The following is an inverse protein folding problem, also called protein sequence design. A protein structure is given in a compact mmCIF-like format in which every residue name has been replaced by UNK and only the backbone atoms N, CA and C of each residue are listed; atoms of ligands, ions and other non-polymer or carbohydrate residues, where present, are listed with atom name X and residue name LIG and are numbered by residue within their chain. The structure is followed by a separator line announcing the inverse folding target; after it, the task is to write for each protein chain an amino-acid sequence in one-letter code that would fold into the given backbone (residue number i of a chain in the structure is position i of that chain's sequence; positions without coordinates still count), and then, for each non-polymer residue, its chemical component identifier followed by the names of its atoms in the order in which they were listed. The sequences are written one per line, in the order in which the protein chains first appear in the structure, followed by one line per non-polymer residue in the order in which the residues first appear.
data_IF_799559329236
#
_entry.id   IF_799559329236
#
_cell.length_a   1.000
_cell.length_b   1.000
_cell.length_c   1.000
_cell.angle_alpha   90.00
_cell.angle_beta   90.00
_cell.angle_gamma   90.00
#
_symmetry.space_group_name_H-M   'P 1'
#
loop_
_entity.id
_entity.type
_entity.pdbx_description
1 polymer ?
#
# COMPACT_ATOMS: atom_id res chain seq x y z
N UNK A 1 2.27 -16.17 6.62
CA UNK A 1 1.54 -15.98 8.05
C UNK A 1 0.70 -16.70 9.34
N UNK A 2 -0.78 -16.24 9.55
CA UNK A 2 -1.33 -17.55 10.83
C UNK A 2 -1.29 -18.50 10.17
N UNK A 3 -1.33 -19.51 11.48
CA UNK A 3 -1.30 -20.47 11.15
C UNK A 3 -3.01 -20.91 9.84
N UNK A 4 -3.75 -20.54 10.09
CA UNK A 4 -5.11 -21.00 9.64
C UNK A 4 -5.63 -19.47 8.57
N UNK A 5 -5.80 -19.58 7.57
CA UNK A 5 -6.16 -18.35 6.84
C UNK A 5 -7.80 -18.36 5.45
N UNK A 6 -8.29 -17.87 5.58
CA UNK A 6 -9.19 -18.35 4.28
C UNK A 6 -10.76 -18.44 5.11
N UNK A 7 -10.46 -18.81 6.24
CA UNK A 7 -11.73 -18.82 7.50
C UNK A 7 -12.85 -17.60 7.13
N UNK A 8 -12.51 -16.27 6.81
CA UNK A 8 -13.28 -15.18 7.06
C UNK A 8 -14.00 -14.51 5.52
N UNK A 9 -12.91 -15.54 4.76
CA UNK A 9 -13.29 -15.05 3.10
C UNK A 9 -13.44 -13.47 3.03
N UNK A 10 -13.51 -13.25 2.07
CA UNK A 10 -13.26 -11.79 1.44
C UNK A 10 -14.79 -11.00 1.24
N UNK A 11 -14.63 -9.21 1.56
CA UNK A 11 -15.83 -8.49 1.46
C UNK A 11 -16.20 -8.29 -0.23
N UNK A 12 -16.87 -7.54 -0.14
CA UNK A 12 -16.93 -6.87 -1.38
C UNK A 12 -16.52 -6.12 -2.19
N UNK A 13 -15.52 -5.97 -2.70
CA UNK A 13 -14.65 -4.58 -3.70
C UNK A 13 -15.39 -3.64 -4.19
N UNK A 14 -15.77 -2.70 -2.70
CA UNK A 14 -16.87 -1.46 -3.46
C UNK A 14 -15.91 -0.24 -2.94
N UNK A 15 -16.14 0.49 -4.14
CA UNK A 15 -15.41 2.12 -3.96
C UNK A 15 -16.25 3.31 -3.76
N UNK A 16 -15.80 3.97 -2.21
CA UNK A 16 -16.61 5.03 -1.80
C UNK A 16 -16.62 6.49 -2.85
N UNK A 17 -17.51 7.11 -2.85
CA UNK A 17 -17.54 8.55 -3.75
C UNK A 17 -15.96 9.01 -4.22
N UNK A 18 -15.20 9.65 -3.02
CA UNK A 18 -13.94 9.93 -3.12
C UNK A 18 -12.41 8.73 -3.18
N UNK A 19 -13.04 7.68 -4.25
CA UNK A 19 -12.31 7.28 -4.76
C UNK A 19 -11.76 5.89 -3.74
N UNK A 20 -11.92 5.76 -2.33
CA UNK A 20 -11.11 4.79 -1.61
C UNK A 20 -12.24 3.63 -1.76
N UNK A 21 -11.16 2.49 -1.58
CA UNK A 21 -12.13 0.97 -1.55
C UNK A 21 -12.41 0.87 0.51
N UNK A 22 -13.97 0.52 0.22
CA UNK A 22 -14.54 0.63 1.33
C UNK A 22 -14.07 -0.37 2.41
N UNK A 23 -13.75 -1.20 2.10
CA UNK A 23 -13.20 -2.64 3.17
C UNK A 23 -12.06 -2.74 2.50
N UNK A 24 -11.02 -2.60 1.65
CA UNK A 24 -9.58 -3.16 1.39
C UNK A 24 -9.00 -1.55 1.68
N UNK A 25 -7.66 -2.20 2.13
CA UNK A 25 -6.32 -1.30 2.47
C UNK A 25 -5.33 -0.82 1.42
N UNK A 26 -5.90 -2.05 -0.14
CA UNK A 26 -5.23 -1.44 -1.01
C UNK A 26 -6.09 -2.07 -2.46
N UNK A 27 -5.51 -1.13 -3.69
CA UNK A 27 -6.47 -1.55 -4.29
C UNK A 27 -6.23 -2.97 -5.28
N UNK A 28 -5.03 -3.96 -4.89
CA UNK A 28 -4.72 -5.29 -5.17
C UNK A 28 -4.15 -5.82 -4.54
N UNK A 29 -3.77 -7.21 -4.52
CA UNK A 29 -3.01 -8.07 -4.05
C UNK A 29 -1.63 -7.49 -4.53
N UNK A 30 -0.79 -7.30 -3.48
CA UNK A 30 0.79 -6.64 -3.70
C UNK A 30 1.44 -7.85 -3.81
N UNK A 31 1.18 -9.26 -2.92
CA UNK A 31 2.35 -10.44 -2.79
C UNK A 31 2.40 -10.97 -4.20
N UNK A 32 3.48 -11.53 -4.27
CA UNK A 32 3.66 -12.24 -5.33
C UNK A 32 3.17 -13.62 -5.01
N UNK A 33 2.93 -14.31 -3.72
CA UNK A 33 2.26 -15.67 -3.25
C UNK A 33 1.74 -15.42 -2.13
N UNK A 34 0.87 -16.58 -1.64
CA UNK A 34 0.93 -16.38 -0.20
C UNK A 34 1.07 -17.64 0.80
N UNK A 35 1.84 -17.51 1.03
CA UNK A 35 2.08 -19.55 2.13
C UNK A 35 1.43 -19.37 3.33
N UNK A 36 0.65 -20.34 3.49
CA UNK A 36 0.26 -20.21 4.85
C UNK A 36 0.86 -22.19 5.58
N UNK A 37 0.25 -22.25 6.98
CA UNK A 37 -0.32 -23.78 7.11
C UNK A 37 -1.05 -24.31 6.99
N UNK A 38 -2.33 -23.41 7.08
CA UNK A 38 -3.72 -24.79 6.80
C UNK A 38 -4.61 -23.59 5.87
N UNK A 39 -5.57 -24.29 5.19
CA UNK A 39 -6.09 -23.28 4.72
C UNK A 39 -7.85 -23.62 5.14
N UNK A 40 -8.28 -22.16 5.26
CA UNK A 40 -10.18 -22.53 5.23
C UNK A 40 -10.81 -22.46 3.72
N UNK A 41 -11.22 -23.61 3.02
CA UNK A 41 -11.74 -23.96 1.70
C UNK A 41 -13.45 -23.04 1.77
N UNK A 42 -13.81 -23.01 3.57
CA UNK A 42 -15.41 -22.47 3.75
C UNK A 42 -15.24 -21.03 4.38
N UNK A 43 -15.59 -20.29 4.31
CA UNK A 43 -15.60 -18.64 5.03
C UNK A 43 -16.92 -18.36 5.76
N UNK A 44 -16.69 -17.63 6.51
CA UNK A 44 -18.40 -17.66 7.91
C UNK A 44 -18.34 -16.18 7.96
N UNK A 45 -17.45 -15.09 8.08
CA UNK A 45 -17.83 -13.56 8.15
C UNK A 45 -18.98 -12.94 7.17
N UNK A 46 -20.00 -12.77 8.16
CA UNK A 46 -21.02 -11.80 7.51
C UNK A 46 -21.22 -11.00 6.46
N UNK A 47 -19.86 -10.51 5.99
CA UNK A 47 -19.51 -9.51 4.93
C UNK A 47 -18.89 -9.97 4.19
N UNK A 48 -18.60 -11.41 3.80
CA UNK A 48 -17.82 -11.63 2.69
C UNK A 48 -18.56 -12.38 1.50
N UNK A 49 -18.43 -12.40 0.54
CA UNK A 49 -18.88 -12.53 -0.65
C UNK A 49 -18.46 -13.61 -1.35
N UNK A 50 -16.95 -13.31 -1.23
CA UNK A 50 -16.25 -14.80 -2.28
C UNK A 50 -14.98 -15.38 -0.51
N UNK A 51 -14.45 -16.10 -1.50
CA UNK A 51 -13.52 -16.89 -0.51
C UNK A 51 -12.31 -16.44 -1.35
N UNK A 52 -11.02 -16.87 0.19
CA UNK A 52 -9.50 -16.30 -0.69
C UNK A 52 -9.30 -16.84 -1.24
N UNK A 53 -9.38 -17.70 -1.86
CA UNK A 53 -8.70 -18.93 -2.96
C UNK A 53 -9.73 -18.28 -4.34
N UNK A 54 -10.82 -18.13 -4.58
CA UNK A 54 -11.05 -17.11 -5.40
C UNK A 54 -10.76 -15.79 -5.90
N UNK A 55 -10.42 -15.21 -4.60
CA UNK A 55 -9.49 -14.20 -4.83
C UNK A 55 -8.32 -13.88 -5.42
N UNK A 56 -7.26 -14.93 -5.31
CA UNK A 56 -6.57 -15.49 -5.33
C UNK A 56 -5.96 -15.80 -6.54
N UNK A 57 -7.13 -16.19 -7.32
CA UNK A 57 -6.83 -17.16 -8.26
C UNK A 57 -7.41 -15.97 -9.55
N UNK A 58 -8.12 -14.85 -9.58
CA UNK A 58 -8.56 -13.81 -9.84
C UNK A 58 -7.14 -12.87 -9.96
N UNK A 59 -6.62 -12.44 -8.61
CA UNK A 59 -5.74 -11.86 -9.35
C UNK A 59 -3.99 -12.80 -9.34
N UNK A 60 -4.21 -13.72 -9.56
CA UNK A 60 -3.58 -14.57 -10.50
C UNK A 60 -2.00 -15.24 -9.67
N UNK A 61 -2.62 -14.82 -7.91
CA UNK A 61 -1.69 -15.10 -7.34
C UNK A 61 -1.69 -16.62 -6.31
N UNK A 62 -0.15 -17.31 -6.40
CA UNK A 62 -0.27 -18.44 -5.93
C UNK A 62 -0.79 -18.64 -4.40
N UNK A 63 -1.42 -19.59 -3.79
CA UNK A 63 -0.92 -19.88 -2.51
C UNK A 63 -0.22 -21.61 -2.44
N UNK A 64 -0.07 -21.32 -1.01
CA UNK A 64 0.55 -22.80 -0.91
C UNK A 64 0.51 -22.88 0.41
N UNK A 65 -0.18 -24.14 1.01
CA UNK A 65 -0.49 -24.85 2.14
C UNK A 65 0.28 -25.82 2.43
N UNK A 66 -0.10 -26.50 4.21
CA UNK A 66 0.92 -27.33 4.55
C UNK A 66 2.08 -26.97 5.02
N UNK A 67 2.63 -25.63 4.63
CA UNK A 67 4.28 -25.13 5.39
C UNK A 67 3.89 -24.82 6.79
N UNK A 68 4.96 -25.78 7.49
CA UNK A 68 5.30 -24.91 8.97
C UNK A 68 5.90 -23.70 8.76
N UNK A 69 4.72 -22.64 8.58
CA UNK A 69 4.97 -21.13 8.49
C UNK A 69 5.84 -20.96 9.21
N UNK A 70 5.55 -21.35 11.13
CA UNK A 70 6.27 -20.95 11.84
C UNK A 70 8.00 -20.72 11.95
N UNK A 71 8.33 -22.13 11.61
CA UNK A 71 9.68 -22.50 11.78
C UNK A 71 10.05 -21.44 10.23
N UNK A 72 9.61 -21.38 8.81
CA UNK A 72 10.23 -20.42 8.28
C UNK A 72 9.79 -19.07 8.12
N UNK A 73 9.28 -18.56 9.73
CA UNK A 73 9.16 -17.30 10.13
C UNK A 73 10.65 -17.45 11.04
N UNK A 74 11.10 -18.12 12.16
CA UNK A 74 12.35 -18.35 12.64
C UNK A 74 13.23 -18.32 11.40
N UNK A 75 13.72 -18.94 10.84
CA UNK A 75 14.55 -19.01 9.83
C UNK A 75 14.62 -17.23 9.16
N UNK A 76 13.70 -16.90 8.34
CA UNK A 76 13.35 -15.47 8.42
C UNK A 76 14.00 -14.31 9.08
N UNK A 77 13.90 -14.95 10.59
CA UNK A 77 14.25 -13.76 11.65
C UNK A 77 15.56 -14.02 12.29
N UNK A 78 16.42 -14.87 11.89
CA UNK A 78 17.73 -15.41 11.91
C UNK A 78 18.61 -14.56 11.00
N UNK A 79 18.14 -14.98 9.58
CA UNK A 79 18.63 -14.74 8.35
C UNK A 79 18.52 -12.93 7.99
N UNK A 80 17.46 -12.79 8.11
CA UNK A 80 17.15 -11.22 7.52
C UNK A 80 15.65 -11.93 6.24
N UNK A 81 16.09 -10.73 5.26
CA UNK A 81 15.30 -10.78 4.07
C UNK A 81 16.09 -11.93 3.13
N UNK A 82 15.05 -12.71 2.80
CA UNK A 82 15.72 -14.42 1.56
C UNK A 82 14.98 -14.18 0.31
N UNK A 83 15.25 -14.52 -0.52
CA UNK A 83 15.11 -14.43 -1.63
C UNK A 83 14.32 -15.95 -1.68
N UNK A 84 13.12 -16.04 -2.32
CA UNK A 84 12.45 -17.55 -2.72
C UNK A 84 11.68 -17.86 -4.12
N UNK A 85 11.79 -18.70 -4.63
CA UNK A 85 11.36 -19.05 -5.94
C UNK A 85 10.13 -20.49 -5.52
N UNK A 86 9.04 -20.08 -6.67
CA UNK A 86 8.01 -21.21 -6.17
C UNK A 86 7.84 -22.00 -7.86
N UNK A 87 8.72 -23.56 -7.55
CA UNK A 87 8.69 -23.67 -8.61
C UNK A 87 7.57 -24.82 -8.75
N UNK A 88 6.82 -25.09 -9.77
CA UNK A 88 5.98 -25.91 -10.64
C UNK A 88 6.64 -27.42 -11.10
N UNK A 89 6.80 -28.40 -10.96
CA UNK A 89 7.51 -29.54 -11.60
C UNK A 89 8.52 -29.36 -11.09
N UNK A 90 9.68 -30.52 -11.44
CA UNK A 90 11.29 -31.18 -11.00
C UNK A 90 11.64 -30.46 -12.19
N UNK A 91 12.07 -29.05 -12.31
CA UNK A 91 13.33 -28.57 -12.93
C UNK A 91 14.40 -29.09 -12.72
N UNK A 92 15.01 -29.78 -13.48
CA UNK A 92 16.48 -30.24 -12.99
C UNK A 92 17.33 -28.91 -13.83
N UNK A 93 18.08 -28.33 -12.59
CA UNK A 93 18.97 -27.53 -12.97
C UNK A 93 18.59 -26.16 -13.64
N UNK A 94 17.88 -25.55 -13.66
CA UNK A 94 17.62 -24.27 -13.89
C UNK A 94 18.09 -23.02 -12.94
N UNK A 95 19.14 -22.87 -13.51
CA UNK A 95 19.66 -21.28 -12.28
C UNK A 95 18.70 -20.40 -11.93
N UNK A 96 18.78 -20.44 -10.96
CA UNK A 96 17.52 -19.18 -10.29
C UNK A 96 17.46 -18.28 -10.11
N UNK A 97 17.37 -17.76 -11.98
CA UNK A 97 17.57 -16.31 -11.77
C UNK A 97 16.89 -15.65 -11.60
N UNK A 98 17.35 -14.85 -9.94
CA UNK A 98 16.12 -13.68 -9.19
C UNK A 98 16.56 -12.68 -9.36
N UNK A 99 15.42 -11.38 -9.72
CA UNK A 99 16.22 -10.24 -9.55
C UNK A 99 16.35 -9.81 -7.66
N UNK A 100 18.06 -9.17 -8.06
CA UNK A 100 18.88 -8.85 -6.91
C UNK A 100 17.32 -8.03 -5.83
N UNK A 101 16.75 -8.88 -4.80
CA UNK A 101 16.36 -8.12 -4.05
C UNK A 101 16.47 -6.29 -3.53
N UNK A 102 17.90 -5.94 -3.22
CA UNK A 102 18.76 -4.90 -3.20
C UNK A 102 18.09 -3.90 -4.13
N UNK A 103 18.29 -4.15 -5.45
CA UNK A 103 18.00 -3.89 -6.59
C UNK A 103 16.46 -2.67 -7.21
N UNK A 104 16.02 -3.50 -6.33
CA UNK A 104 14.09 -3.10 -6.12
C UNK A 104 13.81 -1.95 -6.08
N UNK A 105 12.93 -1.14 -6.51
CA UNK A 105 12.47 -0.04 -5.32
C UNK A 105 11.16 -0.59 -4.90
N UNK A 106 10.89 -1.38 -3.73
CA UNK A 106 9.43 -1.56 -3.78
C UNK A 106 8.09 -0.58 -3.54
N UNK A 107 9.20 0.73 -2.92
CA UNK A 107 8.09 1.72 -2.78
C UNK A 107 7.25 2.30 -3.81
N UNK A 108 8.26 2.42 -4.79
CA UNK A 108 8.06 3.05 -5.96
C UNK A 108 6.63 2.18 -6.84
N UNK A 109 6.88 0.70 -6.66
CA UNK A 109 5.47 -0.24 -7.03
C UNK A 109 4.22 0.34 -6.79
N UNK A 110 4.22 0.59 -5.15
CA UNK A 110 2.90 0.67 -4.37
C UNK A 110 2.56 1.92 -4.36
N UNK A 111 3.48 2.98 -4.18
CA UNK A 111 3.43 4.33 -4.11
C UNK A 111 2.22 4.99 -5.21
N UNK A 112 1.15 6.17 -5.14
CA UNK A 112 0.55 6.41 -6.15
C UNK A 112 1.36 7.48 -7.18
N UNK A 113 0.77 7.11 -8.08
CA UNK A 113 1.13 7.94 -9.60
C UNK A 113 0.43 9.84 -9.62
N UNK A 114 -0.34 10.02 -9.04
CA UNK A 114 -1.10 11.12 -9.17
C UNK A 114 -0.93 11.92 -7.53
N UNK A 115 -1.06 13.02 -7.57
CA UNK A 115 -1.87 14.10 -6.59
C UNK A 115 -3.11 13.41 -6.23
N UNK A 116 -3.81 13.54 -5.48
CA UNK A 116 -5.12 13.65 -4.83
C UNK A 116 -4.97 14.23 -3.49
N UNK A 117 -6.22 15.16 -3.51
CA UNK A 117 -6.86 15.52 -2.15
C UNK A 117 -7.97 14.43 -1.36
N UNK A 118 -8.15 14.52 -0.57
CA UNK A 118 -9.28 14.04 -0.04
C UNK A 118 -10.05 14.72 0.73
N UNK A 119 -11.36 15.25 0.92
CA UNK A 119 -12.14 16.17 2.03
C UNK A 119 -12.96 14.97 2.86
N UNK A 120 -12.91 15.63 4.13
CA UNK A 120 -13.69 14.91 5.12
C UNK A 120 -15.48 15.08 4.89
N UNK A 121 -15.95 15.81 3.72
CA UNK A 121 -17.31 15.46 3.54
C UNK A 121 -17.31 14.68 2.18
N UNK A 122 -16.52 13.34 2.08
CA UNK A 122 -16.34 12.61 1.30
C UNK A 122 -16.29 12.67 -0.32
N UNK A 123 -15.46 14.10 -0.63
CA UNK A 123 -15.10 13.94 -2.16
C UNK A 123 -13.68 14.15 -2.15
N UNK A 124 -13.03 14.06 -3.13
CA UNK A 124 -11.94 14.23 -3.83
C UNK A 124 -11.63 14.65 -5.03
N UNK A 125 -9.88 15.00 -5.23
CA UNK A 125 -9.51 15.74 -6.61
C UNK A 125 -8.50 15.20 -6.77
N UNK A 126 -7.89 14.51 -7.87
CA UNK A 126 -6.86 14.24 -8.26
C UNK A 126 -6.40 15.55 -9.66
N UNK A 127 -5.04 15.32 -9.42
CA UNK A 127 -4.13 16.32 -10.25
C UNK A 127 -2.97 15.75 -10.90
N UNK A 128 -2.76 15.72 -11.77
CA UNK A 128 -1.29 15.36 -12.85
C UNK A 128 -0.18 15.76 -11.83
N UNK A 129 0.57 15.37 -11.70
CA UNK A 129 2.31 15.54 -10.93
C UNK A 129 2.50 16.60 -11.90
N UNK A 130 2.54 16.88 -13.03
CA UNK A 130 3.12 18.10 -13.77
C UNK A 130 2.31 19.55 -13.67
N UNK A 131 1.33 19.41 -12.71
CA UNK A 131 0.07 20.73 -11.90
C UNK A 131 1.54 21.56 -11.53
N UNK A 132 1.20 22.65 -12.10
CA UNK A 132 2.04 24.00 -11.25
C UNK A 132 1.65 23.64 -9.72
N UNK A 133 2.71 23.79 -8.80
CA UNK A 133 2.14 24.49 -7.07
C UNK A 133 1.30 25.43 -6.96
N UNK A 134 1.91 26.26 -7.45
CA UNK A 134 0.80 27.90 -7.14
C UNK A 134 -0.90 27.64 -8.22
N UNK A 135 -1.05 26.59 -8.82
CA UNK A 135 -2.08 26.50 -9.12
C UNK A 135 -2.44 25.42 -8.41
N UNK A 136 -2.05 24.71 -7.69
CA UNK A 136 -2.26 23.29 -6.62
C UNK A 136 -2.69 24.11 -5.62
N UNK A 137 -1.60 24.78 -4.98
CA UNK A 137 -2.24 25.72 -4.12
C UNK A 137 -3.46 26.85 -4.16
N UNK A 138 -3.92 27.44 -5.47
CA UNK A 138 -4.87 28.13 -5.15
C UNK A 138 -6.21 27.03 -5.57
N UNK A 139 -5.90 25.62 -6.11
CA UNK A 139 -7.12 24.97 -6.08
C UNK A 139 -7.47 24.16 -4.81
N UNK A 140 -6.42 23.94 -4.14
CA UNK A 140 -6.52 23.21 -2.64
C UNK A 140 -7.17 24.08 -1.70
N UNK A 141 -6.94 25.58 -1.88
CA UNK A 141 -7.37 26.05 -0.96
C UNK A 141 -8.88 26.84 -0.89
N UNK A 142 -9.29 27.00 -2.41
CA UNK A 142 -10.06 26.58 -2.87
C UNK A 142 -11.37 25.47 -2.35
N UNK A 143 -10.93 24.51 -1.85
CA UNK A 143 -12.40 24.02 -1.74
C UNK A 143 -12.72 23.81 0.07
N UNK A 144 -11.52 23.91 0.65
CA UNK A 144 -12.13 24.32 2.31
C UNK A 144 -11.30 25.25 3.10
N UNK A 145 -11.04 26.93 3.11
CA UNK A 145 -9.55 27.27 3.70
C UNK A 145 -9.99 27.10 4.97
N UNK A 146 -10.56 26.60 5.93
CA UNK A 146 -11.02 26.53 7.18
C UNK A 146 -10.33 24.63 7.92
N UNK A 147 -9.85 23.59 6.79
CA UNK A 147 -9.49 22.77 7.22
C UNK A 147 -7.92 22.81 7.55
N UNK A 148 -7.76 21.94 8.64
CA UNK A 148 -6.16 21.66 8.41
C UNK A 148 -5.86 20.69 7.25
N UNK A 149 -4.84 20.98 6.68
CA UNK A 149 -3.93 20.27 5.44
C UNK A 149 -2.93 19.50 5.76
N UNK A 150 -3.03 18.21 5.78
CA UNK A 150 -1.93 16.92 5.81
C UNK A 150 -1.64 16.76 4.39
N UNK A 151 0.09 16.97 4.32
CA UNK A 151 0.43 15.90 3.39
C UNK A 151 0.61 14.80 3.47
N UNK A 152 0.51 14.02 2.52
CA UNK A 152 0.63 12.25 3.28
C UNK A 152 1.30 11.63 1.96
N UNK A 153 2.98 11.48 1.85
CA UNK A 153 3.65 10.83 1.65
C UNK A 153 3.36 9.57 1.58
N UNK A 154 3.38 9.06 0.23
CA UNK A 154 2.63 7.66 -0.15
C UNK A 154 4.01 6.75 -0.45
N UNK A 155 4.66 5.94 0.75
CA UNK A 155 5.31 5.27 0.79
C UNK A 155 5.06 3.55 0.49
N UNK A 156 3.29 3.50 -0.13
CA UNK A 156 2.66 2.26 0.28
C UNK A 156 1.82 2.31 1.10
N UNK A 157 0.98 3.44 1.64
CA UNK A 157 0.02 3.83 2.32
C UNK A 157 -1.22 2.98 2.32
N UNK A 158 -1.67 2.79 3.42
CA UNK A 158 -3.29 1.47 3.79
C UNK A 158 -4.23 2.70 3.32
N UNK A 159 -5.45 2.38 3.02
CA UNK A 159 -6.31 3.18 3.21
C UNK A 159 -6.70 3.65 4.38
N UNK A 160 -7.48 2.88 5.16
CA UNK A 160 -7.79 2.95 6.61
C UNK A 160 -6.94 4.44 7.19
N UNK A 161 -5.80 4.47 7.01
CA UNK A 161 -5.03 5.53 7.29
C UNK A 161 -5.60 7.35 6.88
N UNK A 162 -6.12 7.12 5.67
CA UNK A 162 -6.41 8.30 5.19
C UNK A 162 -8.17 8.43 5.74
N UNK A 163 -8.69 7.42 5.75
CA UNK A 163 -10.03 7.44 6.68
C UNK A 163 -10.04 8.19 7.84
N UNK A 164 -8.55 7.84 8.47
CA UNK A 164 -8.68 7.85 10.39
C UNK A 164 -8.34 9.56 10.14
N UNK A 165 -7.50 10.22 9.12
CA UNK A 165 -7.16 11.56 8.71
C UNK A 165 -8.57 12.32 8.65
N UNK A 166 -9.42 11.90 7.69
CA UNK A 166 -10.46 12.59 7.06
C UNK A 166 -11.07 12.59 8.36
N UNK A 167 -11.95 11.73 9.17
CA UNK A 167 -12.86 11.73 10.76
C UNK A 167 -12.46 12.51 11.61
N UNK A 168 -10.85 12.84 11.40
CA UNK A 168 -10.79 14.00 12.15
C UNK A 168 -10.57 15.48 11.38
N UNK A 169 -11.67 15.72 10.69
CA UNK A 169 -11.90 16.59 9.58
C UNK A 169 -10.75 17.39 9.05
N UNK A 170 -10.09 16.59 8.82
CA UNK A 170 -8.19 16.92 7.94
C UNK A 170 -8.51 16.79 6.47
N UNK A 171 -8.37 17.49 5.78
CA UNK A 171 -7.97 17.65 4.11
C UNK A 171 -6.58 17.23 4.17
N UNK A 172 -6.67 15.47 3.42
CA UNK A 172 -5.23 14.97 2.98
C UNK A 172 -5.37 15.12 1.51
N UNK A 173 -3.73 15.62 1.83
CA UNK A 173 -2.80 15.81 0.11
C UNK A 173 -2.06 14.75 0.34
N UNK A 174 -2.47 13.45 -0.38
CA UNK A 174 -2.05 12.01 -1.02
C UNK A 174 -0.78 12.28 -2.32
N UNK A 175 0.39 12.44 -2.15
CA UNK A 175 1.67 12.68 -2.97
C UNK A 175 1.96 11.59 -3.20
N UNK A 176 2.96 11.10 -3.98
CA UNK A 176 4.20 9.87 -4.66
C UNK A 176 5.34 10.49 -3.67
N UNK A 177 5.54 9.29 -3.28
CA UNK A 177 7.42 9.24 -2.31
C UNK A 177 8.53 10.17 -2.80
N UNK A 178 8.22 10.17 -4.03
CA UNK A 178 9.10 11.03 -4.81
C UNK A 178 8.77 12.17 -4.49
N UNK A 179 7.88 13.08 -4.70
CA UNK A 179 7.16 14.69 -5.01
C UNK A 179 8.09 15.37 -4.12
N UNK A 180 8.34 16.62 -4.39
CA UNK A 180 9.11 17.25 -4.03
C UNK A 180 7.43 18.31 -3.79
N UNK A 181 7.00 18.51 -2.31
CA UNK A 181 6.37 19.00 -1.96
C UNK A 181 6.48 20.30 -1.15
N UNK A 182 7.77 20.65 -1.23
CA UNK A 182 8.48 21.62 -0.42
C UNK A 182 7.50 23.07 -0.67
N UNK A 183 7.00 23.22 -2.00
CA UNK A 183 5.96 24.85 -2.31
C UNK A 183 4.95 24.64 -1.90
N UNK A 184 3.89 23.05 -0.91
CA UNK A 184 2.72 23.19 -0.69
C UNK A 184 2.38 24.42 0.73
N UNK A 185 1.29 25.05 0.94
CA UNK A 185 0.90 25.43 2.14
C UNK A 185 -0.11 24.12 2.70
N UNK A 186 0.68 23.76 4.17
CA UNK A 186 0.06 22.52 4.64
C UNK A 186 0.68 22.79 6.35
N UNK A 187 -0.79 22.40 7.08
CA UNK A 187 -0.03 21.97 8.42
C UNK A 187 0.20 20.94 9.54
N UNK A 188 0.44 20.39 8.61
CA UNK A 188 1.25 18.70 8.86
C UNK A 188 1.68 18.06 8.02
N UNK A 189 2.42 17.24 7.87
CA UNK A 189 3.35 16.26 7.40
C UNK A 189 3.14 14.60 7.52
N UNK A 190 2.66 13.66 7.10
CA UNK A 190 2.47 12.31 7.23
C UNK A 190 3.16 11.76 6.10
N UNK A 191 4.10 10.90 6.99
CA UNK A 191 4.99 9.89 5.87
C UNK A 191 4.74 8.57 6.40
N UNK A 192 4.11 8.00 5.20
CA UNK A 192 3.70 6.40 5.77
C UNK A 192 4.61 4.99 5.42
N UNK A 193 4.14 4.36 6.26
CA UNK A 193 5.49 3.26 5.94
C UNK A 193 4.81 2.73 5.05
N UNK A 194 5.99 1.70 4.18
CA UNK A 194 6.27 1.24 3.16
C UNK A 194 7.58 -0.19 2.84
N UNK A 195 7.17 -1.08 1.65
CA UNK A 195 7.65 -1.93 1.89
C UNK A 195 9.20 -1.49 1.56
N UNK A 196 9.90 -3.03 1.41
CA UNK A 196 11.62 -3.04 1.00
C UNK A 196 12.70 -1.66 2.36
N UNK A 197 13.63 -1.21 1.55
CA UNK A 197 14.37 -1.17 2.70
C UNK A 197 14.68 0.73 2.65
N UNK A 198 14.33 1.85 3.83
CA UNK A 198 14.39 2.86 3.64
C UNK A 198 15.33 3.17 2.56
N UNK A 199 16.96 2.55 2.94
CA UNK A 199 17.66 3.34 1.73
C UNK A 199 17.18 3.47 0.70
N UNK A 200 16.53 2.88 0.10
CA UNK A 200 16.42 3.06 -1.27
C UNK A 200 15.39 4.41 -1.71
N UNK A 201 14.85 5.18 -0.51
CA UNK A 201 13.85 6.15 -0.45
C UNK A 201 14.58 7.45 -0.35
N UNK A 202 15.71 7.98 -1.09
CA UNK A 202 16.53 8.71 -1.37
C UNK A 202 16.11 10.34 -1.56
N UNK A 203 15.26 10.16 -2.13
CA UNK A 203 14.11 11.09 -2.83
C UNK A 203 13.39 12.17 -1.68
N UNK A 204 12.64 11.00 -1.01
CA UNK A 204 11.81 11.23 0.15
C UNK A 204 12.31 11.73 1.35
N UNK A 205 13.58 11.00 1.66
CA UNK A 205 14.74 11.85 2.53
C UNK A 205 15.29 13.11 2.06
N UNK A 206 15.48 13.64 1.18
CA UNK A 206 15.88 14.60 0.81
C UNK A 206 14.72 15.92 1.20
N UNK A 207 13.30 15.43 0.09
CA UNK A 207 12.46 16.34 0.44
C UNK A 207 11.92 16.66 1.93
N UNK A 208 12.06 15.99 2.87
CA UNK A 208 12.08 16.10 4.25
C UNK A 208 13.40 17.10 4.75
N UNK A 209 14.19 16.73 4.60
CA UNK A 209 15.27 17.34 4.73
C UNK A 209 15.35 18.81 4.49
N UNK A 210 14.57 19.12 3.93
CA UNK A 210 14.82 20.75 3.42
C UNK A 210 13.09 21.42 4.45
N UNK A 211 12.48 20.11 5.20
CA UNK A 211 11.65 20.75 6.18
C UNK A 211 12.66 21.12 7.13
N UNK A 212 12.68 22.43 8.00
CA UNK A 212 13.14 22.79 9.32
C UNK A 212 12.52 22.61 9.95
N UNK A 213 12.48 21.85 10.91
CA UNK A 213 12.05 21.52 12.24
C UNK A 213 12.75 22.15 13.09
#
# INVERSE_FOLDING_TARGET
TYPLVGNYGVPPFTIEPNGLATFMESEKIHAEAIIVSDYSYEYSHWNAVESLGDWLKREQVPGITGIDTRELTKVLREHGVMMGKIVFDEVENEELNMEDYESINYVDRVSCKEITSYLPDGTSHSFPLTTPIEQLNSQLSGFNSQLKKVVLVDCGVKTNIIRCLLKRNVEVIRVPWDYDYNGFEFDGLFISNGPGDPDTCDAAVQNLSLIHI
#
